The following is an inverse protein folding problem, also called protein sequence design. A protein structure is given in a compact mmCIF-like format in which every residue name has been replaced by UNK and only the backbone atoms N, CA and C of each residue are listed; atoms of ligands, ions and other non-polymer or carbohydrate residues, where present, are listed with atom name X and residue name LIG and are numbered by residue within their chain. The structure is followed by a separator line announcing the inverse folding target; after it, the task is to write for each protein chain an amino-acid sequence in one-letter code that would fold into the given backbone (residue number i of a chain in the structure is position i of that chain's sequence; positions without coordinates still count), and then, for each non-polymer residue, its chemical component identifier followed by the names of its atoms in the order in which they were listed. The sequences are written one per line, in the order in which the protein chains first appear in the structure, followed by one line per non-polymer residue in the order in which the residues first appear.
data_IF_515356224552
#
_entry.id   IF_515356224552
#
_cell.length_a   1.000
_cell.length_b   1.000
_cell.length_c   1.000
_cell.angle_alpha   90.00
_cell.angle_beta   90.00
_cell.angle_gamma   90.00
#
_symmetry.space_group_name_H-M   'P 1'
#
loop_
_entity.id
_entity.type
_entity.pdbx_description
1 polymer ?
#
# COMPACT_ATOMS: atom_id res chain seq x y z
N UNK A 1 -22.99 -10.95 -0.56
CA UNK A 1 -21.67 -10.26 -0.79
C UNK A 1 -20.96 -9.46 0.13
N UNK A 2 -19.40 -10.12 -0.14
CA UNK A 2 -18.65 -9.08 1.56
C UNK A 2 -18.12 -7.96 0.64
N UNK A 3 -18.12 -6.83 1.88
CA UNK A 3 -17.70 -6.00 1.36
C UNK A 3 -16.58 -5.79 1.07
N UNK A 4 -16.25 -4.60 0.54
CA UNK A 4 -14.58 -4.62 0.63
C UNK A 4 -14.48 -2.81 1.20
N UNK A 5 -13.38 -3.14 2.21
CA UNK A 5 -12.82 -2.05 2.84
C UNK A 5 -11.61 -1.23 2.62
N UNK A 6 -12.49 -0.12 1.79
CA UNK A 6 -11.28 0.92 1.10
C UNK A 6 -11.12 1.98 1.86
N UNK A 7 -9.70 2.63 2.26
CA UNK A 7 -9.36 4.00 3.16
C UNK A 7 -9.37 5.12 1.87
N UNK A 8 -9.22 4.82 0.60
CA UNK A 8 -8.81 6.07 -0.39
C UNK A 8 -9.07 5.13 -1.64
N UNK A 9 -9.65 6.46 -2.88
CA UNK A 9 -9.28 6.52 -3.55
C UNK A 9 -8.62 7.19 -4.34
N UNK A 10 -7.01 6.79 -5.44
CA UNK A 10 -6.69 8.16 -5.92
C UNK A 10 -6.84 8.08 -7.20
N UNK A 11 -7.02 9.10 -7.78
CA UNK A 11 -6.63 9.33 -9.43
C UNK A 11 -5.96 9.96 -9.76
N UNK A 12 -5.56 9.35 -11.47
CA UNK A 12 -4.97 10.20 -11.89
C UNK A 12 -2.95 9.96 -11.77
N UNK A 13 -3.07 8.82 -10.86
CA UNK A 13 -1.85 8.29 -10.41
C UNK A 13 -1.10 7.22 -11.57
N UNK A 14 0.30 8.03 -11.75
CA UNK A 14 1.62 7.82 -12.36
C UNK A 14 2.88 7.08 -12.24
N UNK A 15 2.52 6.21 -11.17
CA UNK A 15 3.74 5.57 -10.43
C UNK A 15 3.41 4.17 -9.95
N UNK A 16 1.84 3.79 -9.77
CA UNK A 16 1.47 2.88 -9.73
C UNK A 16 1.15 1.86 -10.88
N UNK A 17 2.15 1.68 -11.27
CA UNK A 17 2.11 0.95 -12.92
C UNK A 17 2.47 2.10 -13.63
N UNK A 18 2.06 0.80 -15.18
CA UNK A 18 1.94 1.67 -16.58
C UNK A 18 0.75 2.37 -16.73
N UNK A 19 1.23 3.91 -17.49
CA UNK A 19 -0.05 4.88 -17.72
C UNK A 19 -0.38 5.59 -16.84
N UNK A 20 -1.53 6.22 -16.90
CA UNK A 20 -2.45 6.79 -15.60
C UNK A 20 -3.54 5.74 -14.92
N UNK A 21 -3.45 6.17 -14.03
CA UNK A 21 -4.48 4.62 -13.37
C UNK A 21 -5.03 5.71 -11.80
N UNK A 22 -6.24 4.39 -11.58
CA UNK A 22 -7.31 4.68 -10.50
C UNK A 22 -6.62 4.05 -9.48
N UNK A 23 -6.28 4.12 -8.22
CA UNK A 23 -5.07 3.50 -7.66
C UNK A 23 -6.71 3.43 -6.15
N UNK A 24 -7.02 2.05 -5.87
CA UNK A 24 -8.03 1.72 -4.82
C UNK A 24 -6.82 1.02 -3.53
N UNK A 25 -6.73 2.01 -2.55
CA UNK A 25 -6.04 1.57 -1.11
C UNK A 25 -6.78 0.67 -0.15
N UNK A 26 -7.24 -0.50 -0.07
CA UNK A 26 -7.39 -1.32 0.90
C UNK A 26 -6.88 -1.39 2.03
N UNK A 27 -7.93 -1.34 3.24
CA UNK A 27 -7.33 -1.57 4.37
C UNK A 27 -7.44 -3.16 4.69
N UNK A 28 -6.18 -3.08 5.54
CA UNK A 28 -5.71 -4.59 6.45
C UNK A 28 -4.31 -4.95 5.47
N UNK A 29 -2.96 -5.21 6.20
CA UNK A 29 -1.62 -5.39 6.03
C UNK A 29 -1.09 -6.77 6.90
N UNK A 30 -0.52 -7.63 5.84
CA UNK A 30 0.04 -8.63 6.61
C UNK A 30 1.26 -8.32 7.19
N UNK A 31 2.37 -7.64 6.86
CA UNK A 31 3.31 -6.37 7.89
C UNK A 31 3.18 -5.61 8.06
N UNK A 32 3.88 -4.95 9.10
CA UNK A 32 3.94 -3.61 10.07
C UNK A 32 5.05 -2.51 9.77
N UNK A 33 5.40 -2.89 8.39
CA UNK A 33 6.70 -2.02 8.35
C UNK A 33 7.18 -0.81 9.23
N UNK A 34 8.04 -0.54 9.96
CA UNK A 34 8.08 0.66 10.72
C UNK A 34 8.44 2.28 9.84
N UNK A 35 8.66 2.28 8.44
CA UNK A 35 8.44 2.92 7.50
C UNK A 35 7.29 3.50 6.57
N UNK A 36 6.31 2.27 7.15
CA UNK A 36 5.09 2.57 6.32
C UNK A 36 4.41 3.85 5.98
N UNK A 37 3.82 4.17 5.24
CA UNK A 37 3.91 5.44 4.41
C UNK A 37 2.27 5.57 4.63
N UNK A 38 1.39 4.60 4.93
CA UNK A 38 0.09 4.50 4.48
C UNK A 38 -0.31 3.71 6.19
N UNK A 39 0.11 4.03 7.37
CA UNK A 39 -0.08 3.77 8.52
C UNK A 39 -2.01 3.47 8.84
N UNK A 40 -2.57 3.84 8.32
CA UNK A 40 -3.97 3.57 8.31
C UNK A 40 -4.66 2.13 8.15
N UNK A 41 -4.08 1.96 6.65
CA UNK A 41 -4.16 0.20 6.28
C UNK A 41 -3.47 -0.69 7.22
N UNK A 42 -3.21 -0.70 7.93
CA UNK A 42 -2.15 -1.96 8.53
C UNK A 42 -2.87 -2.54 9.27
N UNK A 43 -3.61 -2.10 9.97
CA UNK A 43 -4.76 -2.92 10.59
C UNK A 43 -6.28 -3.48 9.89
N UNK A 44 -6.88 -4.26 9.90
CA UNK A 44 -8.00 -4.59 9.50
C UNK A 44 -9.80 -3.75 9.87
N UNK A 45 -8.87 -3.46 11.28
CA UNK A 45 -10.14 -3.08 12.42
C UNK A 45 -10.66 -1.51 11.55
N UNK A 46 -11.55 -0.75 12.17
CA UNK A 46 -11.74 0.14 12.00
C UNK A 46 -10.63 1.18 13.09
N UNK A 47 -10.36 2.10 12.51
CA UNK A 47 -9.71 3.07 13.02
C UNK A 47 -10.10 4.71 12.41
N UNK A 48 -9.81 5.35 13.53
CA UNK A 48 -10.39 7.11 12.85
C UNK A 48 -8.81 7.72 13.06
N UNK A 49 -9.52 9.04 12.35
CA UNK A 49 -8.45 9.74 11.98
C UNK A 49 -8.67 11.13 12.78
N UNK A 50 -7.78 11.76 13.77
CA UNK A 50 -8.22 12.46 14.66
C UNK A 50 -7.51 13.98 13.92
N UNK A 51 -8.42 15.11 14.13
CA UNK A 51 -7.82 16.57 14.29
C UNK A 51 -8.40 17.35 14.90
N UNK A 52 -7.45 17.23 15.98
CA UNK A 52 -7.62 17.89 17.37
C UNK A 52 -7.55 19.60 17.24
N UNK A 53 -6.99 20.06 16.09
CA UNK A 53 -7.18 21.37 15.25
C UNK A 53 -8.89 22.01 15.08
N UNK A 54 -9.77 21.10 15.22
CA UNK A 54 -11.51 20.82 15.03
C UNK A 54 -11.86 21.20 16.26
N UNK A 55 -10.98 20.64 17.14
CA UNK A 55 -11.86 20.34 18.45
C UNK A 55 -12.24 21.55 19.43
N UNK A 56 -13.35 22.38 19.26
CA UNK A 56 -13.71 23.39 20.02
C UNK A 56 -13.00 23.23 21.40
N UNK A 57 -13.75 21.88 21.94
CA UNK A 57 -13.04 21.81 23.59
C UNK A 57 -11.75 22.21 23.83
N UNK A 58 -11.10 21.56 23.33
CA UNK A 58 -9.35 21.76 23.52
C UNK A 58 -8.94 23.14 23.18
N UNK A 59 -9.85 23.94 22.45
CA UNK A 59 -9.55 25.21 22.67
C UNK A 59 -10.23 26.38 23.35
N UNK A 60 -10.78 25.57 24.41
CA UNK A 60 -11.02 26.16 25.66
C UNK A 60 -12.70 27.37 25.40
N UNK A 61 -13.61 26.43 24.39
CA UNK A 61 -14.73 26.84 24.08
C UNK A 61 -15.73 26.63 24.30
N UNK A 62 -16.50 26.75 25.27
CA UNK A 62 -18.09 25.99 25.98
C UNK A 62 -18.87 25.79 24.91
N UNK A 63 -19.73 25.17 24.59
CA UNK A 63 -20.18 24.52 23.60
C UNK A 63 -21.45 23.66 24.56
N UNK A 64 -22.78 23.67 24.25
CA UNK A 64 -23.39 22.27 24.24
C UNK A 64 -23.54 21.60 23.42
N UNK A 65 -23.21 21.65 22.38
CA UNK A 65 -22.74 20.47 21.53
C UNK A 65 -21.53 19.31 22.06
N UNK A 66 -20.99 19.54 22.76
CA UNK A 66 -20.02 19.30 23.47
C UNK A 66 -20.04 18.48 25.03
N UNK A 67 -21.57 19.37 25.36
CA UNK A 67 -21.78 18.31 26.74
C UNK A 67 -21.88 17.07 26.89
N UNK A 68 -21.83 15.91 25.69
CA UNK A 68 -22.14 14.65 25.78
C UNK A 68 -20.93 13.83 25.47
N UNK A 69 -20.03 14.94 24.89
CA UNK A 69 -18.23 14.40 24.30
C UNK A 69 -17.77 13.67 25.89
N UNK A 70 -17.78 12.19 25.43
CA UNK A 70 -17.09 11.36 25.96
C UNK A 70 -15.85 11.26 26.22
N UNK A 71 -14.48 12.12 25.04
CA UNK A 71 -13.36 11.81 24.74
C UNK A 71 -12.62 12.64 26.05
N UNK A 72 -11.80 11.68 26.71
CA UNK A 72 -11.15 11.91 27.47
C UNK A 72 -9.42 11.25 26.50
N UNK A 73 -8.85 11.99 27.15
CA UNK A 73 -7.23 11.42 26.31
C UNK A 73 -7.42 9.69 25.89
N UNK A 74 -7.48 9.74 24.91
CA UNK A 74 -7.46 7.73 24.47
C UNK A 74 -9.26 7.37 24.32
N UNK A 75 -9.73 7.94 24.36
CA UNK A 75 -11.21 7.96 24.05
C UNK A 75 -11.47 7.39 22.92
N UNK A 76 -11.76 6.69 21.72
CA UNK A 76 -11.79 6.68 20.41
C UNK A 76 -13.48 6.68 20.31
N UNK A 77 -14.52 6.94 20.71
CA UNK A 77 -15.79 6.57 20.56
C UNK A 77 -16.47 8.42 20.22
N UNK A 78 -15.70 8.59 19.16
CA UNK A 78 -16.48 10.41 18.68
C UNK A 78 -16.36 9.92 17.34
N UNK A 79 -17.67 9.25 17.25
CA UNK A 79 -18.02 8.57 15.71
C UNK A 79 -19.02 10.41 15.44
N UNK A 80 -19.62 10.77 15.94
CA UNK A 80 -20.69 11.80 16.04
C UNK A 80 -20.59 13.01 16.42
N UNK A 81 -18.92 13.34 16.61
CA UNK A 81 -18.47 15.00 16.53
C UNK A 81 -19.25 16.35 15.37
N UNK A 82 -20.20 17.02 16.10
CA UNK A 82 -20.74 18.02 15.18
C UNK A 82 -19.62 18.86 14.23
N UNK A 83 -18.57 19.06 14.65
CA UNK A 83 -17.11 19.67 13.76
C UNK A 83 -15.85 18.69 13.06
N UNK A 84 -16.50 17.52 13.02
CA UNK A 84 -15.85 16.52 12.43
C UNK A 84 -14.46 16.61 13.01
N UNK A 85 -14.06 16.15 13.77
CA UNK A 85 -12.92 16.15 14.79
C UNK A 85 -12.10 14.67 14.44
N UNK A 86 -13.33 13.95 14.23
CA UNK A 86 -12.76 12.24 14.08
C UNK A 86 -13.54 11.78 12.94
N UNK A 87 -12.62 11.22 11.75
CA UNK A 87 -12.86 10.46 10.50
C UNK A 87 -12.73 9.26 9.92
N UNK A 88 -13.59 8.54 10.10
CA UNK A 88 -13.29 7.45 9.63
C UNK A 88 -12.19 6.79 8.52
N UNK A 89 -11.18 6.35 9.13
CA UNK A 89 -9.85 5.62 8.20
C UNK A 89 -10.17 4.76 6.90
N UNK A 90 -11.53 4.31 6.98
CA UNK A 90 -11.59 3.45 5.78
C UNK A 90 -13.59 3.74 5.64
N UNK A 91 -14.65 3.38 4.43
CA UNK A 91 -15.59 3.16 4.32
C UNK A 91 -15.75 1.55 3.73
N UNK A 92 -16.81 1.15 3.69
CA UNK A 92 -17.51 -0.18 3.21
C UNK A 92 -17.93 -0.29 1.67
N UNK A 93 -17.17 -0.72 0.41
CA UNK A 93 -17.89 -0.67 -0.50
C UNK A 93 -18.87 -1.95 -0.84
N UNK A 94 -19.61 -1.83 -1.82
CA UNK A 94 -20.03 -2.80 -2.59
C UNK A 94 -19.42 -2.85 -3.99
N UNK A 95 -18.97 -3.79 -4.50
CA UNK A 95 -18.18 -4.12 -5.55
C UNK A 95 -18.76 -3.51 -6.65
N UNK A 96 -20.18 -3.63 -6.84
CA UNK A 96 -20.40 -2.87 -7.71
C UNK A 96 -20.25 -1.59 -7.83
N UNK A 97 -20.36 -0.52 -6.62
CA UNK A 97 -20.85 0.67 -6.33
C UNK A 97 -18.73 1.26 -6.47
N UNK A 98 -17.88 0.05 -6.01
CA UNK A 98 -16.22 0.25 -6.53
C UNK A 98 -15.88 0.47 -7.42
N UNK A 99 -16.56 -0.66 -8.45
CA UNK A 99 -16.36 -0.69 -9.38
C UNK A 99 -17.36 0.84 -10.64
N UNK A 100 -18.06 1.14 -10.09
CA UNK A 100 -18.59 2.17 -11.18
C UNK A 100 -17.64 3.58 -10.31
N UNK A 101 -16.96 3.49 -9.56
CA UNK A 101 -15.84 4.59 -9.09
C UNK A 101 -14.52 4.37 -10.42
N UNK A 102 -14.34 2.94 -10.29
CA UNK A 102 -13.30 2.57 -11.41
C UNK A 102 -13.71 3.27 -12.96
N UNK A 103 -15.11 3.03 -13.11
CA UNK A 103 -15.65 2.97 -14.85
C UNK A 103 -15.32 4.51 -15.04
N UNK A 104 -15.73 5.72 -14.17
CA UNK A 104 -15.68 7.22 -14.33
C UNK A 104 -14.40 7.66 -14.79
N UNK A 105 -13.56 6.91 -14.45
CA UNK A 105 -12.20 7.14 -14.90
C UNK A 105 -11.83 6.60 -15.81
N UNK A 106 -12.21 5.35 -16.82
CA UNK A 106 -12.13 4.71 -17.72
C UNK A 106 -11.30 5.19 -19.06
N UNK A 107 -12.05 6.51 -19.34
CA UNK A 107 -11.57 6.89 -20.72
C UNK A 107 -10.02 7.73 -20.04
N UNK A 108 -9.28 8.11 -19.16
CA UNK A 108 -8.37 8.51 -18.54
C UNK A 108 -7.20 7.42 -18.30
N UNK A 109 -7.48 6.16 -18.47
CA UNK A 109 -6.59 5.07 -18.64
C UNK A 109 -6.11 4.85 -20.33
N UNK A 110 -6.44 5.41 -20.69
CA UNK A 110 -5.52 5.57 -22.63
C UNK A 110 -5.38 3.92 -22.64
N UNK A 111 -4.15 3.78 -23.53
CA UNK A 111 -3.73 2.71 -23.87
C UNK A 111 -2.98 1.49 -22.95
N UNK A 112 -2.61 1.69 -21.99
CA UNK A 112 -1.95 1.16 -20.77
C UNK A 112 -2.01 1.49 -19.69
N UNK A 113 -3.05 2.54 -18.80
CA UNK A 113 -3.42 2.48 -17.73
C UNK A 113 -4.50 1.77 -17.48
N UNK A 114 -5.03 2.07 -16.23
CA UNK A 114 -6.08 1.29 -15.68
C UNK A 114 -6.27 1.57 -14.26
N UNK A 115 -6.80 0.33 -13.32
CA UNK A 115 -6.88 0.57 -12.03
C UNK A 115 -5.72 -0.48 -11.43
N UNK A 116 -5.20 0.07 -10.12
CA UNK A 116 -4.13 -0.60 -9.32
C UNK A 116 -4.95 -1.07 -7.93
N UNK A 117 -5.03 -1.93 -7.19
CA UNK A 117 -5.30 -2.38 -6.06
C UNK A 117 -4.04 -2.51 -5.22
N UNK A 118 -3.82 -1.31 -4.19
CA UNK A 118 -2.83 -1.10 -3.55
C UNK A 118 -3.55 -1.19 -2.00
N UNK A 119 -2.81 -0.22 -0.99
CA UNK A 119 -3.32 0.02 0.20
C UNK A 119 -2.41 -0.27 1.78
N UNK A 120 -3.05 -1.52 2.52
CA UNK A 120 -2.00 -2.39 3.29
C UNK A 120 -1.69 -3.60 2.14
N UNK A 121 -1.97 -4.96 2.61
CA UNK A 121 -2.01 -5.76 1.09
C UNK A 121 -2.96 -6.24 1.10
N UNK A 122 -3.09 -5.37 -0.41
CA UNK A 122 -4.39 -6.30 -1.32
C UNK A 122 -5.06 -7.28 -1.37
N UNK A 123 -4.42 -8.07 -1.22
CA UNK A 123 -4.63 -9.85 -1.07
C UNK A 123 -5.51 -10.40 -0.05
N UNK A 124 -5.17 -10.01 1.12
CA UNK A 124 -5.94 -10.45 2.00
C UNK A 124 -7.90 -9.93 2.05
N UNK A 125 -8.24 -9.30 1.02
CA UNK A 125 -9.13 -8.99 0.48
C UNK A 125 -9.49 -9.42 -0.66
N UNK A 126 -8.71 -10.82 -1.43
CA UNK A 126 -8.74 -10.99 -2.43
C UNK A 126 -10.18 -12.09 -2.95
N UNK A 127 -10.74 -12.58 -2.10
CA UNK A 127 -12.23 -12.88 -1.94
C UNK A 127 -13.31 -12.27 -2.76
N UNK A 128 -12.97 -10.92 -1.64
CA UNK A 128 -14.57 -10.18 -1.90
C UNK A 128 -14.17 -8.94 -3.18
N UNK A 129 -12.41 -9.09 -3.64
CA UNK A 129 -12.07 -8.10 -5.00
C UNK A 129 -12.66 -9.45 -6.35
N UNK A 130 -12.92 -10.62 -6.39
CA UNK A 130 -13.77 -11.04 -7.16
C UNK A 130 -14.88 -10.51 -7.79
N UNK A 131 -15.49 -10.11 -7.75
CA UNK A 131 -16.85 -9.54 -8.61
C UNK A 131 -16.24 -8.05 -9.34
N UNK A 132 -15.50 -7.42 -8.17
CA UNK A 132 -14.99 -6.17 -9.06
C UNK A 132 -13.80 -6.10 -10.09
N UNK A 133 -12.78 -7.18 -9.38
CA UNK A 133 -12.03 -7.93 -10.86
C UNK A 133 -12.64 -8.15 -11.66
N UNK A 134 -14.11 -9.00 -12.04
CA UNK A 134 -14.72 -9.44 -13.21
C UNK A 134 -15.05 -8.62 -14.03
N UNK A 135 -16.04 -7.52 -13.12
CA UNK A 135 -16.35 -6.34 -14.21
C UNK A 135 -15.46 -5.66 -14.58
N UNK A 136 -14.17 -5.71 -14.18
CA UNK A 136 -12.92 -4.50 -14.81
C UNK A 136 -12.90 -5.53 -16.04
N UNK A 137 -12.56 -6.79 -16.01
CA UNK A 137 -11.85 -7.81 -17.18
C UNK A 137 -13.10 -8.04 -18.46
N UNK A 138 -14.46 -7.40 -17.62
CA UNK A 138 -15.66 -7.54 -18.86
C UNK A 138 -15.82 -6.23 -19.41
N UNK A 139 -15.33 -4.97 -18.99
CA UNK A 139 -14.85 -3.66 -20.04
C UNK A 139 -12.98 -3.59 -19.91
N UNK A 140 -12.82 -4.62 -20.12
CA UNK A 140 -11.59 -4.44 -20.67
C UNK A 140 -10.11 -3.23 -20.20
N UNK A 141 -10.51 -3.00 -18.74
CA UNK A 141 -9.77 -2.65 -17.42
C UNK A 141 -8.77 -2.93 -17.42
N UNK A 142 -7.73 -2.31 -17.89
CA UNK A 142 -6.23 -3.42 -16.82
C UNK A 142 -5.92 -3.26 -15.64
N UNK A 143 -5.75 -4.34 -15.07
CA UNK A 143 -5.92 -4.64 -13.64
C UNK A 143 -4.23 -4.67 -13.13
N UNK A 144 -3.70 -4.24 -12.18
CA UNK A 144 -2.22 -3.78 -11.40
C UNK A 144 -2.55 -4.57 -10.15
N UNK A 145 -2.15 -5.29 -9.21
CA UNK A 145 -1.75 -5.39 -7.50
C UNK A 145 -0.08 -4.74 -7.19
N UNK A 146 -0.77 -3.77 -6.36
CA UNK A 146 0.41 -3.64 -5.52
C UNK A 146 0.85 -4.12 -4.35
N UNK A 147 1.38 -5.26 -4.19
CA UNK A 147 1.52 -5.98 -2.94
C UNK A 147 2.88 -6.89 -2.46
N UNK A 148 2.53 -7.27 -1.23
CA UNK A 148 4.78 -7.85 -0.62
C UNK A 148 4.37 -9.09 -1.17
N UNK A 149 3.70 -9.56 -1.82
CA UNK A 149 3.09 -11.33 -2.30
C UNK A 149 3.21 -12.07 -0.76
N UNK A 150 3.51 -11.18 0.48
CA UNK A 150 3.26 -12.36 1.82
C UNK A 150 2.00 -12.75 2.36
N UNK A 151 1.31 -13.26 1.75
CA UNK A 151 -0.34 -13.94 1.64
C UNK A 151 0.18 -15.49 1.12
N UNK A 152 -1.22 -15.92 1.35
CA UNK A 152 -1.43 -17.46 1.13
C UNK A 152 -1.70 -17.42 0.15
N UNK A 153 -1.30 -19.01 -0.53
CA UNK A 153 -1.34 -19.37 -2.06
C UNK A 153 -2.42 -19.09 -2.98
N UNK A 154 -3.87 -19.64 -1.84
CA UNK A 154 -5.12 -19.34 -2.28
C UNK A 154 -5.63 -17.87 -2.28
N UNK A 155 -4.84 -17.06 -2.35
CA UNK A 155 -5.35 -15.61 -2.22
C UNK A 155 -4.57 -15.21 -3.51
N UNK A 156 -3.48 -15.57 -3.88
CA UNK A 156 -2.51 -15.06 -4.85
C UNK A 156 -3.55 -15.91 -6.01
N UNK A 157 -3.51 -17.25 -5.76
CA UNK A 157 -4.31 -18.15 -7.27
C UNK A 157 -5.69 -17.40 -7.31
N UNK A 158 -6.42 -17.13 -6.26
CA UNK A 158 -7.94 -16.16 -6.67
C UNK A 158 -7.65 -15.13 -7.95
N UNK A 159 -6.45 -14.42 -7.86
CA UNK A 159 -6.87 -12.89 -8.64
C UNK A 159 -5.65 -13.35 -9.63
N UNK A 160 -4.96 -14.14 -10.19
CA UNK A 160 -3.98 -14.49 -10.71
C UNK A 160 -5.01 -14.43 -12.51
N UNK A 161 -6.42 -14.75 -12.63
CA UNK A 161 -6.95 -14.83 -13.88
C UNK A 161 -7.01 -13.38 -13.92
N UNK A 162 -7.26 -12.65 -13.29
CA UNK A 162 -7.62 -11.12 -13.35
C UNK A 162 -6.35 -10.02 -13.98
N UNK A 163 -5.57 -10.22 -12.94
CA UNK A 163 -4.57 -9.51 -13.00
C UNK A 163 -3.81 -9.56 -14.55
N UNK A 164 -3.14 -8.37 -14.76
CA UNK A 164 -2.33 -8.14 -15.99
C UNK A 164 -0.96 -7.75 -15.54
N UNK A 165 -0.63 -6.80 -14.32
CA UNK A 165 0.55 -6.26 -13.75
C UNK A 165 0.20 -6.88 -12.10
N UNK A 166 1.75 -7.35 -11.94
CA UNK A 166 1.75 -7.35 -10.13
C UNK A 166 3.02 -6.19 -10.13
N UNK A 167 2.73 -5.74 -9.30
CA UNK A 167 4.18 -4.85 -8.50
C UNK A 167 4.27 -5.60 -6.76
N UNK A 168 5.67 -6.06 -6.89
CA UNK A 168 5.97 -6.64 -5.65
C UNK A 168 6.81 -5.85 -5.19
N UNK A 169 6.37 -5.42 -3.91
CA UNK A 169 7.11 -4.52 -3.35
C UNK A 169 7.76 -5.28 -2.09
N UNK A 170 9.18 -5.58 -2.29
CA UNK A 170 9.87 -6.24 -1.48
C UNK A 170 10.24 -6.04 -0.04
N UNK A 171 9.97 -6.47 1.34
CA UNK A 171 10.33 -6.32 2.33
C UNK A 171 11.85 -6.77 3.05
N UNK A 172 12.89 -5.97 2.84
CA UNK A 172 14.11 -6.83 2.61
C UNK A 172 15.20 -5.77 4.05
N UNK A 173 14.28 -5.28 4.56
CA UNK A 173 14.83 -4.09 5.25
C UNK A 173 15.28 -4.35 6.59
N UNK A 174 16.12 -4.29 7.64
CA UNK A 174 16.53 -5.14 8.42
C UNK A 174 15.66 -4.61 9.95
N UNK A 175 15.34 -3.03 9.63
CA UNK A 175 14.07 -2.80 10.55
C UNK A 175 12.88 -3.61 10.87
N UNK A 176 12.57 -4.39 9.44
CA UNK A 176 11.24 -4.58 9.60
C UNK A 176 11.25 -6.31 10.32
N UNK A 177 12.92 -6.65 10.76
CA UNK A 177 12.49 -7.88 11.75
C UNK A 177 12.38 -8.76 11.07
N UNK A 178 12.62 -10.10 11.53
CA UNK A 178 12.65 -11.55 10.88
C UNK A 178 10.86 -11.54 10.96
N UNK A 179 10.82 -11.39 9.53
CA UNK A 179 9.09 -12.46 9.12
C UNK A 179 9.62 -13.71 8.61
N UNK A 180 8.65 -14.70 9.48
CA UNK A 180 8.83 -15.72 9.13
C UNK A 180 8.35 -16.44 7.75
N UNK A 181 9.54 -17.31 7.34
CA UNK A 181 9.37 -17.95 6.13
C UNK A 181 9.50 -16.64 4.86
N UNK A 182 9.59 -15.54 4.98
CA UNK A 182 9.16 -14.39 4.25
C UNK A 182 10.11 -15.12 2.63
N UNK A 183 11.37 -15.09 2.72
CA UNK A 183 11.64 -15.38 0.90
C UNK A 183 11.09 -16.64 0.58
N UNK A 184 11.04 -18.16 1.14
CA UNK A 184 10.18 -18.74 0.80
C UNK A 184 8.68 -18.64 0.49
N UNK A 185 8.17 -17.84 1.00
CA UNK A 185 6.56 -17.20 0.88
C UNK A 185 6.95 -16.50 -0.60
N UNK A 186 7.43 -15.57 -0.46
CA UNK A 186 7.91 -14.69 -1.93
C UNK A 186 7.84 -15.54 -3.11
N UNK A 187 9.44 -16.35 -3.05
CA UNK A 187 9.50 -17.17 -4.20
C UNK A 187 8.27 -18.22 -5.08
N UNK A 188 7.28 -19.10 -3.74
CA UNK A 188 6.64 -19.97 -4.05
C UNK A 188 5.27 -19.19 -4.86
N UNK A 189 4.97 -17.72 -4.25
CA UNK A 189 4.15 -17.03 -4.71
C UNK A 189 4.46 -16.38 -6.18
N UNK A 190 5.67 -16.05 -6.31
CA UNK A 190 6.38 -15.67 -7.69
C UNK A 190 6.29 -16.65 -8.46
N UNK A 191 6.45 -18.06 -8.51
CA UNK A 191 6.47 -19.21 -9.47
C UNK A 191 5.04 -19.18 -10.06
N UNK A 192 3.97 -19.20 -8.70
CA UNK A 192 2.91 -18.97 -9.39
C UNK A 192 2.20 -17.94 -10.63
N UNK A 193 2.61 -17.03 -10.36
CA UNK A 193 2.73 -15.42 -11.17
C UNK A 193 3.24 -15.93 -12.68
N UNK A 194 4.83 -16.20 -12.99
CA UNK A 194 5.43 -16.54 -14.08
C UNK A 194 4.88 -17.49 -14.60
N UNK A 195 4.44 -18.37 -13.92
CA UNK A 195 3.56 -19.40 -14.54
C UNK A 195 2.77 -19.01 -15.77
N UNK A 196 2.13 -17.86 -15.39
CA UNK A 196 1.17 -17.67 -15.74
C UNK A 196 1.33 -16.11 -17.10
N UNK A 197 2.82 -15.79 -17.22
CA UNK A 197 3.27 -14.84 -17.80
C UNK A 197 2.44 -13.63 -17.73
N UNK A 198 2.29 -13.46 -16.23
CA UNK A 198 2.13 -11.97 -16.06
C UNK A 198 3.41 -11.35 -15.88
N UNK A 199 2.88 -9.31 -16.51
CA UNK A 199 4.29 -8.18 -16.21
C UNK A 199 4.20 -8.17 -14.49
N UNK A 200 5.86 -8.86 -14.40
CA UNK A 200 6.39 -8.15 -13.11
C UNK A 200 6.86 -7.08 -12.47
N UNK A 201 6.95 -6.17 -11.75
CA UNK A 201 7.66 -5.25 -11.40
C UNK A 201 7.97 -5.56 -9.70
N UNK A 202 9.21 -5.35 -9.78
CA UNK A 202 10.02 -5.51 -8.61
C UNK A 202 10.57 -3.90 -7.92
N UNK A 203 9.94 -4.10 -6.76
CA UNK A 203 10.04 -2.50 -5.87
C UNK A 203 10.74 -3.13 -4.62
N UNK A 204 11.44 -2.26 -4.44
CA UNK A 204 12.35 -1.59 -2.86
C UNK A 204 12.25 -0.15 -2.78
N UNK A 205 11.70 0.22 -0.93
CA UNK A 205 11.93 0.96 -0.44
C UNK A 205 13.40 0.80 0.09
N UNK A 206 14.05 1.85 -0.16
CA UNK A 206 15.56 2.16 0.64
C UNK A 206 15.60 2.81 1.65
N UNK A 207 15.83 2.37 2.78
CA UNK A 207 16.10 2.63 3.93
C UNK A 207 17.74 2.81 4.60
N UNK A 208 18.47 3.57 4.55
CA UNK A 208 19.92 4.02 5.22
C UNK A 208 20.69 2.36 5.49
N UNK A 209 19.93 2.10 6.33
CA UNK A 209 20.65 0.87 6.81
C UNK A 209 20.61 -0.65 5.46
N UNK A 210 19.94 -0.59 4.97
CA UNK A 210 20.34 -1.31 3.52
C UNK A 210 21.39 -1.47 2.67
N UNK A 211 22.82 -0.27 2.98
CA UNK A 211 23.89 0.13 2.81
C UNK A 211 24.84 -0.52 3.00
N UNK A 212 24.42 -1.18 4.46
CA UNK A 212 25.04 -1.94 5.44
C UNK A 212 25.16 -3.58 4.87
N UNK A 213 24.02 -3.65 4.42
CA UNK A 213 24.14 -5.21 4.13
C UNK A 213 23.47 -5.61 2.62
N UNK A 214 24.05 -4.65 1.49
CA UNK A 214 23.92 -4.65 0.29
C UNK A 214 23.95 -5.93 -0.43
N UNK A 215 25.20 -6.26 0.03
CA UNK A 215 25.58 -7.96 -0.82
C UNK A 215 24.19 -8.98 -0.64
N UNK A 216 23.75 -8.64 0.98
CA UNK A 216 22.85 -9.57 1.43
C UNK A 216 21.67 -9.06 0.43
N UNK A 217 21.15 -8.04 0.37
CA UNK A 217 19.80 -7.78 -0.71
C UNK A 217 20.39 -7.61 -1.62
N UNK A 218 21.44 -7.84 -2.26
CA UNK A 218 21.72 -8.70 -4.03
C UNK A 218 21.35 -9.98 -4.38
N UNK A 219 22.01 -11.06 -3.28
CA UNK A 219 21.76 -11.99 -3.29
C UNK A 219 20.60 -12.95 -2.89
N UNK A 220 19.97 -12.32 -2.53
CA UNK A 220 18.57 -12.59 -2.28
C UNK A 220 17.54 -12.23 -3.44
N UNK A 221 17.76 -10.99 -4.09
CA UNK A 221 17.17 -10.68 -5.41
C UNK A 221 17.44 -11.59 -6.64
N UNK A 222 19.08 -12.05 -6.60
CA UNK A 222 19.38 -12.92 -7.71
C UNK A 222 18.90 -14.29 -7.34
N UNK A 223 18.73 -14.63 -5.94
CA UNK A 223 17.86 -15.97 -5.84
C UNK A 223 16.36 -15.83 -6.00
N UNK A 224 15.71 -14.98 -6.45
CA UNK A 224 14.41 -14.73 -6.84
C UNK A 224 14.33 -14.64 -8.30
N UNK A 225 15.19 -14.69 -8.92
CA UNK A 225 15.65 -14.33 -10.49
C UNK A 225 14.91 -12.83 -10.90
N UNK A 226 15.34 -11.52 -10.19
CA UNK A 226 14.96 -10.26 -10.27
C UNK A 226 16.47 -10.03 -10.92
N UNK A 227 16.44 -9.48 -12.14
CA UNK A 227 16.91 -8.82 -13.18
C UNK A 227 16.65 -7.34 -12.81
N UNK A 228 15.44 -6.85 -12.71
CA UNK A 228 15.48 -5.32 -12.85
C UNK A 228 14.57 -5.14 -11.51
N UNK A 229 15.33 -3.87 -10.78
CA UNK A 229 14.01 -3.74 -9.75
C UNK A 229 14.43 -1.91 -9.62
N UNK A 230 13.40 -1.51 -9.35
CA UNK A 230 12.46 -0.03 -9.44
C UNK A 230 13.02 -0.08 -7.67
N UNK A 231 13.83 1.45 -7.26
CA UNK A 231 14.31 1.48 -6.27
C UNK A 231 13.49 2.97 -5.31
N UNK A 232 13.04 3.11 -4.76
CA UNK A 232 12.01 4.36 -3.70
C UNK A 232 13.31 4.43 -2.77
N UNK A 233 13.43 6.01 -2.61
CA UNK A 233 13.87 6.53 -1.72
C UNK A 233 12.87 6.69 -0.48
N UNK A 234 13.25 6.11 0.42
CA UNK A 234 12.44 6.61 1.55
C UNK A 234 11.99 7.85 2.11
N UNK A 235 10.71 8.31 2.57
CA UNK A 235 10.35 9.96 2.33
C UNK A 235 9.76 9.72 4.05
N UNK A 236 9.12 10.63 5.06
CA UNK A 236 8.57 10.76 5.93
C UNK A 236 7.35 11.43 5.83
N UNK A 237 6.66 11.35 4.51
CA UNK A 237 5.25 11.92 4.27
C UNK A 237 4.06 11.61 4.92
N UNK A 238 4.14 9.91 5.47
CA UNK A 238 3.40 9.29 6.01
C UNK A 238 3.17 10.09 7.73
N UNK A 239 4.28 11.16 8.30
CA UNK A 239 4.27 11.15 9.43
C UNK A 239 2.81 12.01 10.47
N UNK A 240 2.24 12.82 9.27
CA UNK A 240 0.99 13.45 9.64
C UNK A 240 -0.37 12.48 9.78
N UNK A 241 -0.27 11.48 9.12
CA UNK A 241 -1.27 9.86 9.29
C UNK A 241 -0.92 9.44 10.58
N UNK A 242 0.29 8.96 11.29
CA UNK A 242 0.98 8.60 12.27
C UNK A 242 -0.17 9.75 13.22
N UNK A 243 0.05 10.95 13.74
CA UNK A 243 0.20 11.68 14.05
C UNK A 243 -1.60 11.93 14.20
N UNK A 244 -2.55 11.85 13.19
CA UNK A 244 -3.72 11.71 13.19
C UNK A 244 -4.49 10.27 13.86
N UNK A 245 -3.69 9.08 13.71
CA UNK A 245 -3.92 8.19 14.24
C UNK A 245 -3.43 7.95 15.46
N UNK A 246 -3.28 8.71 16.31
CA UNK A 246 -2.49 8.93 17.91
C UNK A 246 -1.02 8.10 18.02
N UNK A 247 -0.48 7.74 16.87
CA UNK A 247 0.59 6.85 16.89
C UNK A 247 1.95 7.17 16.67
N UNK A 248 2.78 6.95 17.11
CA UNK A 248 4.58 7.31 16.90
C UNK A 248 4.75 6.75 15.30
N UNK A 249 5.89 7.83 15.18
CA UNK A 249 6.31 7.59 13.35
C UNK A 249 7.46 8.01 13.81
N UNK A 250 8.25 6.87 13.31
CA UNK A 250 9.83 7.16 13.32
C UNK A 250 10.33 7.88 11.47
N UNK A 251 11.42 8.99 11.42
CA UNK A 251 11.77 9.16 10.51
C UNK A 251 12.84 8.28 9.73
N UNK A 252 12.61 7.49 8.96
CA UNK A 252 13.65 6.93 7.85
C UNK A 252 13.91 7.11 6.47
N UNK A 253 13.41 8.50 6.51
CA UNK A 253 14.11 9.59 5.48
C UNK A 253 15.67 9.21 4.95
N UNK A 254 15.55 8.69 3.79
CA UNK A 254 16.93 8.14 3.04
C UNK A 254 17.94 9.29 2.63
N UNK A 255 18.89 9.02 3.35
CA UNK A 255 20.03 10.15 2.39
C UNK A 255 20.52 9.66 1.40
N UNK A 256 20.23 10.95 0.80
CA UNK A 256 21.11 10.95 -1.13
C UNK A 256 22.06 9.74 -1.66
N UNK A 257 23.15 9.94 -0.93
CA UNK A 257 24.52 9.52 -0.85
C UNK A 257 24.45 7.98 -0.70
N UNK A 258 23.78 8.08 0.22
CA UNK A 258 23.42 6.07 0.28
C UNK A 258 22.37 5.50 -0.45
N UNK A 259 21.60 6.23 -0.58
CA UNK A 259 20.71 5.76 -1.72
C UNK A 259 21.40 5.53 -3.09
N UNK A 260 22.43 6.94 -3.92
CA UNK A 260 22.67 6.42 -4.90
C UNK A 260 24.17 5.58 -4.75
N UNK A 261 25.25 5.14 -3.73
CA UNK A 261 25.42 4.25 -3.45
C UNK A 261 25.66 3.02 -3.42
N UNK A 262 23.71 3.10 -3.01
CA UNK A 262 23.27 1.42 -3.18
C UNK A 262 22.70 1.12 -4.64
N UNK A 263 21.89 1.93 -5.65
CA UNK A 263 21.67 1.58 -6.82
C UNK A 263 23.03 1.89 -7.48
N UNK A 264 24.21 2.61 -7.58
CA UNK A 264 25.48 1.93 -7.77
C UNK A 264 26.09 0.70 -7.80
N UNK A 265 26.12 -0.03 -6.73
CA UNK A 265 26.01 -1.23 -6.42
C UNK A 265 25.81 -2.03 -6.66
N UNK A 266 24.32 -1.71 -6.74
CA UNK A 266 23.44 -3.15 -7.74
C UNK A 266 23.64 -3.28 -8.98
N UNK A 267 23.64 -1.96 -9.45
CA UNK A 267 24.20 -1.60 -10.94
C UNK A 267 25.70 -2.52 -11.41
N UNK A 268 26.71 -2.42 -10.46
CA UNK A 268 27.79 -2.89 -10.50
C UNK A 268 27.76 -4.77 -10.24
N UNK A 269 26.65 -5.19 -9.52
CA UNK A 269 26.31 -6.39 -9.52
C UNK A 269 25.44 -6.90 -10.52
N UNK A 270 25.14 -6.47 -12.12
CA UNK A 270 24.45 -6.58 -13.29
C UNK A 270 23.39 -6.77 -12.63
N UNK A 271 22.50 -5.40 -12.20
CA UNK A 271 20.80 -5.96 -11.95
C UNK A 271 20.57 -4.41 -12.69
N UNK A 272 19.64 -4.30 -13.70
CA UNK A 272 19.19 -3.18 -14.13
C UNK A 272 18.28 -2.55 -13.01
N UNK A 273 18.46 -1.41 -12.65
CA UNK A 273 18.01 -0.10 -11.46
C UNK A 273 17.62 0.99 -12.13
N UNK A 274 16.32 1.01 -11.67
CA UNK A 274 15.46 2.01 -12.26
C UNK A 274 14.73 2.74 -10.65
N UNK A 275 15.51 4.47 -10.63
CA UNK A 275 15.02 4.97 -9.30
C UNK A 275 13.81 5.90 -9.89
N UNK A 276 12.49 5.59 -8.88
CA UNK A 276 11.42 6.22 -9.11
C UNK A 276 11.60 7.77 -8.16
N UNK A 277 11.27 8.97 -8.81
CA UNK A 277 10.88 10.36 -8.21
C UNK A 277 9.59 10.19 -7.33
N UNK A 278 9.12 9.50 -6.42
CA UNK A 278 8.37 10.49 -5.73
C UNK A 278 8.04 11.84 -5.04
#
# INVERSE_FOLDING_TARGET
MSKLRVSAIQRGCVYDGPGVRTTIFLKGCTLHCPWCCNPENISLEQEWFFDDSKCIKRKGIASELCASCKRNDGDRAITECPFSVAEPVCHDWLPSDLFLQIEKDKELFGKSGGVTFSGGEPLIQADALLPVLEMCKNQNVNIAFETTLYVGKKNIAAVIPYADIMIVDLKLQPEQGDIPNYMNCISENLDLIKKQGINVFYRLVFVNSLITIKEKICKQLKSLGIEEIELLKCHHLGARKYEKLNKESVDFTADERFFQNFSEYLQSEQLKVTQLKV
#
